data_IF_963454844706
#
_entry.id   IF_963454844706
#
_cell.length_a   1.000
_cell.length_b   1.000
_cell.length_c   1.000
_cell.angle_alpha   90.00
_cell.angle_beta   90.00
_cell.angle_gamma   90.00
#
_symmetry.space_group_name_H-M   'P 1'
#
loop_
_entity.id
_entity.type
_entity.pdbx_description
1 polymer ?
#
# COMPACT_ATOMS: atom_id res chain seq x y z
N UNK A 1 12.51 -18.55 1.80
CA UNK A 1 13.33 -17.70 1.81
C UNK A 1 14.98 -17.78 2.01
N UNK A 2 15.64 -18.41 3.39
CA UNK A 2 16.65 -18.77 3.24
C UNK A 2 17.50 -19.72 2.59
N UNK A 3 16.60 -20.73 1.89
CA UNK A 3 16.93 -21.74 0.77
C UNK A 3 17.20 -20.78 -0.68
N UNK A 4 16.61 -19.68 -0.82
CA UNK A 4 16.60 -18.96 -2.26
C UNK A 4 18.23 -18.23 -2.63
N UNK A 5 18.55 -17.82 -1.57
CA UNK A 5 19.87 -16.95 -1.47
C UNK A 5 20.73 -17.68 -1.36
N UNK A 6 20.62 -18.96 -0.51
CA UNK A 6 21.92 -19.85 -0.58
C UNK A 6 21.97 -20.50 -2.21
N UNK A 7 20.48 -20.66 -2.85
CA UNK A 7 20.98 -20.81 -4.22
C UNK A 7 21.15 -20.40 -5.40
N UNK A 8 21.18 -19.14 -5.06
CA UNK A 8 21.80 -18.14 -6.22
C UNK A 8 22.91 -18.33 -5.69
N UNK A 9 23.87 -18.11 -4.48
CA UNK A 9 25.02 -17.89 -4.10
C UNK A 9 25.75 -19.26 -4.33
N UNK A 10 25.37 -20.34 -4.51
CA UNK A 10 25.53 -21.48 -4.66
C UNK A 10 25.27 -21.89 -6.51
N UNK A 11 24.67 -21.00 -7.64
CA UNK A 11 24.76 -21.57 -8.76
C UNK A 11 25.82 -20.59 -9.14
N UNK A 12 25.92 -19.33 -8.66
CA UNK A 12 26.93 -18.37 -9.05
C UNK A 12 28.48 -19.15 -8.81
N UNK A 13 28.39 -19.74 -7.95
CA UNK A 13 29.67 -20.40 -7.97
C UNK A 13 29.79 -21.41 -9.09
N UNK A 14 28.86 -22.23 -9.26
CA UNK A 14 29.00 -23.16 -9.72
C UNK A 14 28.98 -22.83 -11.75
N UNK A 15 28.49 -21.38 -11.64
CA UNK A 15 28.55 -20.94 -13.34
C UNK A 15 29.56 -19.95 -13.47
N UNK A 16 30.20 -19.39 -12.37
CA UNK A 16 31.75 -18.43 -12.41
C UNK A 16 32.71 -18.95 -11.96
N UNK A 17 33.07 -19.85 -10.89
CA UNK A 17 33.92 -20.06 -9.98
C UNK A 17 34.75 -18.89 -9.84
N UNK A 18 33.90 -17.69 -9.66
CA UNK A 18 34.93 -16.82 -8.83
C UNK A 18 33.56 -15.90 -7.96
N UNK A 19 34.62 -15.68 -6.45
CA UNK A 19 34.00 -15.36 -5.29
C UNK A 19 33.62 -13.86 -5.52
N UNK A 20 33.84 -13.24 -6.68
CA UNK A 20 33.92 -11.66 -7.21
C UNK A 20 32.42 -11.29 -7.41
N UNK A 21 31.53 -12.12 -7.89
CA UNK A 21 30.41 -12.31 -8.32
C UNK A 21 29.01 -12.07 -7.30
N UNK A 22 29.58 -13.21 -6.42
CA UNK A 22 29.00 -13.20 -4.57
C UNK A 22 28.79 -11.88 -4.69
N UNK A 23 29.93 -11.14 -3.96
CA UNK A 23 30.27 -9.76 -3.26
C UNK A 23 28.88 -8.91 -4.02
N UNK A 24 29.24 -8.64 -5.43
CA UNK A 24 28.42 -7.96 -6.54
C UNK A 24 26.96 -8.40 -6.24
N UNK A 25 26.42 -9.34 -6.49
CA UNK A 25 25.05 -9.88 -6.17
C UNK A 25 24.29 -9.52 -4.98
N UNK A 26 25.07 -9.62 -3.25
CA UNK A 26 25.40 -9.48 -2.24
C UNK A 26 25.16 -7.85 -1.73
N UNK A 27 25.52 -7.28 -3.11
CA UNK A 27 25.68 -5.19 -2.50
C UNK A 27 24.40 -4.58 -3.38
N UNK A 28 24.07 -5.84 -4.56
CA UNK A 28 23.10 -5.36 -5.58
C UNK A 28 21.78 -5.82 -4.68
N UNK A 29 21.48 -6.88 -3.61
CA UNK A 29 20.50 -6.87 -3.32
C UNK A 29 20.29 -6.21 -2.10
N UNK A 30 21.44 -5.84 -1.00
CA UNK A 30 20.91 -4.83 0.10
C UNK A 30 20.97 -3.21 -0.55
N UNK A 31 20.92 -2.72 -1.70
CA UNK A 31 21.11 -1.57 -1.84
C UNK A 31 19.54 -1.31 -2.59
N UNK A 32 19.27 -3.06 -3.01
CA UNK A 32 17.71 -2.86 -3.61
C UNK A 32 16.84 -2.98 -2.38
N UNK A 33 17.30 -3.94 -1.31
CA UNK A 33 15.87 -3.45 -0.22
C UNK A 33 16.33 -2.32 0.35
N UNK A 34 17.31 -1.38 0.34
CA UNK A 34 17.06 -0.42 1.08
C UNK A 34 16.16 0.81 0.29
N UNK A 35 16.37 0.92 -1.39
CA UNK A 35 15.49 1.62 -1.95
C UNK A 35 13.87 1.65 -1.93
N UNK A 36 13.44 -0.14 -1.77
CA UNK A 36 12.29 -0.41 -1.52
C UNK A 36 12.15 -0.29 -0.55
N UNK A 37 12.33 -0.03 1.14
CA UNK A 37 12.28 0.18 2.35
C UNK A 37 12.07 2.16 2.24
N UNK A 38 12.36 2.63 1.57
CA UNK A 38 12.45 4.10 1.41
C UNK A 38 11.45 4.34 0.80
N UNK A 39 10.96 3.77 -0.50
CA UNK A 39 10.18 4.03 -1.24
C UNK A 39 8.60 3.57 -0.05
N UNK A 40 8.35 2.26 0.28
CA UNK A 40 7.68 1.89 0.85
C UNK A 40 7.27 3.07 1.77
N UNK A 41 8.81 3.77 2.87
CA UNK A 41 8.23 4.62 3.76
C UNK A 41 7.96 6.09 3.76
N UNK A 42 8.01 6.25 2.44
CA UNK A 42 6.97 7.34 1.75
C UNK A 42 5.81 6.90 1.72
N UNK A 43 5.42 6.18 0.29
CA UNK A 43 4.41 5.74 0.57
C UNK A 43 3.10 5.73 1.61
N UNK A 44 3.31 4.84 2.81
CA UNK A 44 2.97 5.20 4.30
C UNK A 44 2.65 6.42 4.52
N UNK A 45 3.48 7.54 4.69
CA UNK A 45 3.56 8.77 5.26
C UNK A 45 2.16 9.46 4.46
N UNK A 46 2.40 9.62 3.24
CA UNK A 46 1.79 9.89 2.38
C UNK A 46 -0.04 9.71 2.43
N UNK A 47 -0.18 8.35 2.51
CA UNK A 47 -1.36 7.72 2.43
C UNK A 47 -1.88 8.43 4.20
N UNK A 48 -1.43 7.84 5.23
CA UNK A 48 -1.26 8.67 6.69
C UNK A 48 -1.55 10.14 6.76
N UNK A 49 -1.10 11.07 5.64
CA UNK A 49 -1.30 12.47 5.58
C UNK A 49 -2.77 12.92 5.16
N UNK A 50 -2.89 11.77 3.88
CA UNK A 50 -4.20 12.09 3.26
C UNK A 50 -5.81 11.59 4.29
N UNK A 51 -5.34 10.58 4.60
CA UNK A 51 -6.20 10.20 5.89
C UNK A 51 -6.41 10.75 7.13
N UNK A 52 -5.48 11.90 7.42
CA UNK A 52 -5.05 12.52 7.88
C UNK A 52 -5.88 13.73 7.90
N UNK A 53 -6.10 14.40 7.02
CA UNK A 53 -6.59 15.41 5.79
C UNK A 53 -8.14 15.00 6.09
N UNK A 54 -8.32 13.95 5.70
CA UNK A 54 -9.84 13.49 4.93
C UNK A 54 -10.30 12.79 6.88
N UNK A 55 -9.90 13.03 8.10
CA UNK A 55 -10.74 13.29 9.43
C UNK A 55 -10.32 11.98 10.01
N UNK A 56 -9.82 10.64 9.37
CA UNK A 56 -10.55 9.70 9.50
C UNK A 56 -9.48 8.34 10.45
N UNK A 57 -8.81 9.51 11.04
CA UNK A 57 -7.66 8.69 11.80
C UNK A 57 -7.14 9.78 13.12
N UNK A 58 -7.10 8.70 14.29
CA UNK A 58 -7.20 9.56 15.59
C UNK A 58 -5.99 10.63 15.54
N UNK A 59 -6.30 11.46 16.41
CA UNK A 59 -5.25 13.06 16.59
C UNK A 59 -4.08 12.15 17.42
N UNK A 60 -3.31 11.10 17.51
CA UNK A 60 -2.12 10.24 17.73
C UNK A 60 -1.15 10.15 16.72
N UNK A 61 -2.29 9.76 15.69
CA UNK A 61 -1.51 9.14 14.59
C UNK A 61 -1.22 10.49 13.41
N UNK A 62 -2.19 11.30 13.56
CA UNK A 62 -1.75 12.15 12.75
C UNK A 62 -0.56 13.79 13.13
N UNK A 63 0.12 13.18 14.73
CA UNK A 63 1.42 13.91 15.12
C UNK A 63 2.09 13.99 14.45
N UNK A 64 2.29 14.09 13.17
CA UNK A 64 3.74 14.58 12.37
C UNK A 64 4.30 15.43 13.03
N UNK A 65 6.11 14.75 13.46
CA UNK A 65 6.49 15.90 13.86
C UNK A 65 6.97 16.77 12.39
N UNK A 66 6.52 18.00 13.20
CA UNK A 66 7.02 19.22 12.27
C UNK A 66 8.20 19.13 11.37
N UNK A 67 9.54 18.76 11.85
CA UNK A 67 10.49 19.07 11.19
C UNK A 67 11.12 17.58 10.43
N UNK A 68 10.63 16.60 10.68
CA UNK A 68 10.56 15.62 9.56
C UNK A 68 8.88 14.74 8.78
N UNK A 69 8.09 15.24 9.39
CA UNK A 69 6.48 14.89 8.48
C UNK A 69 6.58 13.44 8.47
N UNK A 70 7.33 12.45 9.79
CA UNK A 70 7.25 11.48 9.50
C UNK A 70 6.57 11.36 10.76
N UNK A 71 5.38 10.45 10.89
CA UNK A 71 4.69 9.72 12.29
C UNK A 71 6.00 9.09 12.77
N UNK A 72 7.12 9.39 13.49
CA UNK A 72 7.98 8.67 14.40
C UNK A 72 7.48 7.96 15.31
N UNK A 73 6.46 7.99 16.58
CA UNK A 73 6.05 7.40 17.39
C UNK A 73 5.23 6.11 16.46
N UNK A 74 4.66 5.67 15.88
CA UNK A 74 3.79 4.89 14.34
C UNK A 74 4.89 4.30 14.34
N UNK A 75 5.80 4.51 13.50
CA UNK A 75 6.95 4.18 12.78
C UNK A 75 7.89 3.00 14.07
N UNK A 76 7.71 3.67 15.24
CA UNK A 76 8.55 2.80 16.47
C UNK A 76 7.66 1.63 16.62
N UNK A 77 5.80 2.02 17.38
CA UNK A 77 5.64 0.78 17.59
C UNK A 77 4.83 -0.40 16.64
N UNK A 78 4.52 -0.05 15.16
CA UNK A 78 4.65 -0.95 14.08
C UNK A 78 5.85 -1.65 13.92
N UNK A 79 7.15 -1.15 14.17
CA UNK A 79 8.35 -1.79 13.92
C UNK A 79 8.33 -2.63 14.98
N UNK A 80 8.52 -2.47 16.27
CA UNK A 80 8.40 -3.40 17.45
C UNK A 80 7.36 -4.24 17.32
N UNK A 81 6.09 -4.01 17.27
CA UNK A 81 5.29 -5.12 16.43
C UNK A 81 5.49 -6.17 15.55
N UNK A 82 5.77 -5.31 14.42
CA UNK A 82 6.46 -6.33 13.15
C UNK A 82 7.43 -7.12 13.76
N UNK A 83 8.73 -6.97 14.61
CA UNK A 83 10.25 -7.63 14.86
C UNK A 83 9.80 -8.52 15.70
N UNK A 84 8.34 -8.04 16.95
CA UNK A 84 8.16 -9.74 17.37
C UNK A 84 7.22 -10.28 16.75
N UNK A 85 6.52 -10.17 15.57
CA UNK A 85 5.66 -10.88 14.75
C UNK A 85 6.90 -11.52 14.25
N UNK A 86 7.99 -11.27 13.43
CA UNK A 86 9.08 -11.67 12.80
C UNK A 86 9.67 -12.62 13.62
N UNK A 87 10.19 -12.49 14.75
CA UNK A 87 10.38 -13.51 15.87
C UNK A 87 9.62 -14.47 16.22
N UNK A 88 8.56 -14.90 15.89
CA UNK A 88 7.62 -15.65 16.32
C UNK A 88 7.02 -16.46 14.68
N UNK A 89 6.63 -15.43 13.94
CA UNK A 89 6.17 -16.14 12.46
C UNK A 89 6.98 -16.29 11.19
N UNK A 90 6.94 -16.87 10.83
CA UNK A 90 8.10 -17.51 9.93
C UNK A 90 8.05 -16.46 8.71
N UNK A 91 9.05 -16.27 7.91
CA UNK A 91 8.94 -15.21 6.49
C UNK A 91 8.06 -15.65 5.53
N UNK A 92 8.05 -16.79 4.95
CA UNK A 92 7.17 -17.33 4.08
C UNK A 92 5.83 -16.96 4.34
N UNK A 93 5.43 -16.71 5.81
CA UNK A 93 3.95 -16.16 5.51
C UNK A 93 3.53 -14.91 6.20
N UNK A 94 4.74 -14.22 6.69
CA UNK A 94 4.74 -12.85 6.48
C UNK A 94 4.68 -12.30 4.93
N UNK A 95 5.12 -12.89 4.09
CA UNK A 95 5.16 -12.38 2.48
C UNK A 95 3.93 -12.83 2.16
N UNK A 96 3.37 -14.01 2.37
CA UNK A 96 2.01 -14.52 1.82
C UNK A 96 0.74 -13.21 2.66
N UNK A 97 0.82 -13.10 4.08
CA UNK A 97 0.68 -12.13 4.20
C UNK A 97 0.44 -10.19 3.81
N UNK A 98 1.18 -10.11 3.28
CA UNK A 98 2.14 -9.02 2.41
C UNK A 98 0.86 -8.84 0.81
N UNK A 99 1.28 -10.06 0.45
CA UNK A 99 0.90 -10.57 -1.24
C UNK A 99 -1.04 -10.60 -1.26
N UNK A 100 -1.35 -11.22 -0.10
CA UNK A 100 -3.09 -10.86 -0.14
C UNK A 100 -3.05 -9.59 -0.30
N UNK A 101 -2.69 -8.78 0.88
CA UNK A 101 -2.56 -6.77 0.60
C UNK A 101 -2.60 -6.59 -0.66
N UNK A 102 -1.48 -6.93 -1.26
CA UNK A 102 -1.16 -5.87 -2.48
C UNK A 102 -2.31 -6.79 -3.44
N UNK A 103 -2.67 -7.89 -3.63
CA UNK A 103 -3.56 -8.50 -4.93
C UNK A 103 -5.47 -7.79 -3.80
N UNK A 104 -5.28 -7.60 -3.05
CA UNK A 104 -6.45 -7.37 -2.80
C UNK A 104 -6.85 -5.77 -2.73
N UNK A 105 -5.80 -4.62 -2.68
CA UNK A 105 -5.57 -3.79 -3.59
C UNK A 105 -5.57 -3.46 -4.48
N UNK A 106 -4.82 -4.17 -5.61
CA UNK A 106 -4.78 -4.14 -6.58
C UNK A 106 -6.46 -4.70 -7.60
N UNK A 107 -7.16 -5.51 -6.56
CA UNK A 107 -8.83 -5.83 -6.67
C UNK A 107 -9.23 -5.08 -6.92
N UNK A 108 -9.52 -3.94 -5.56
CA UNK A 108 -10.52 -2.66 -5.58
C UNK A 108 -9.94 -1.54 -6.48
N UNK A 109 -9.07 -1.67 -6.77
CA UNK A 109 -8.29 -0.49 -7.92
C UNK A 109 -8.72 -0.87 -9.28
N UNK A 110 -9.06 -2.38 -9.93
CA UNK A 110 -9.43 -2.56 -11.31
C UNK A 110 -10.92 -2.62 -10.82
N UNK A 111 -11.45 -2.85 -9.73
CA UNK A 111 -13.36 -2.69 -9.49
C UNK A 111 -13.33 -0.74 -9.57
N UNK A 112 -12.69 -0.41 -8.79
CA UNK A 112 -12.95 0.97 -8.68
C UNK A 112 -12.79 1.63 -10.12
N UNK A 113 -11.81 1.53 -11.10
CA UNK A 113 -11.71 1.63 -12.52
C UNK A 113 -13.19 1.79 -13.10
N UNK A 114 -13.53 0.05 -13.04
CA UNK A 114 -14.82 0.21 -13.58
C UNK A 114 -15.93 1.01 -13.13
N UNK A 115 -15.82 1.28 -11.69
CA UNK A 115 -16.91 1.77 -10.90
C UNK A 115 -16.92 3.21 -11.37
N UNK A 116 -15.69 4.13 -11.55
CA UNK A 116 -15.40 5.31 -11.82
C UNK A 116 -16.36 5.75 -13.29
N UNK A 117 -15.83 4.62 -14.18
CA UNK A 117 -16.55 5.16 -15.34
C UNK A 117 -18.10 4.51 -15.54
N UNK A 118 -18.19 3.55 -14.99
CA UNK A 118 -20.27 3.91 -14.50
C UNK A 118 -20.34 5.19 -14.12
N UNK A 119 -20.00 5.24 -12.62
CA UNK A 119 -20.63 6.33 -12.09
C UNK A 119 -20.34 8.27 -12.60
N UNK A 120 -19.12 8.29 -13.36
CA UNK A 120 -18.75 9.65 -14.04
C UNK A 120 -18.16 9.91 -15.29
N UNK A 121 -19.13 9.64 -16.46
CA UNK A 121 -18.73 9.41 -18.37
C UNK A 121 -18.30 10.21 -18.65
N UNK A 122 -18.46 11.49 -18.53
CA UNK A 122 -18.15 12.86 -18.91
C UNK A 122 -17.10 13.54 -18.16
N UNK A 123 -16.03 12.95 -17.50
CA UNK A 123 -14.57 13.83 -17.15
C UNK A 123 -13.50 13.82 -18.44
N UNK A 124 -13.03 14.59 -18.60
CA UNK A 124 -12.02 14.45 -19.58
C UNK A 124 -10.99 13.92 -18.88
N UNK A 125 -10.33 12.65 -19.69
CA UNK A 125 -9.91 12.13 -19.70
C UNK A 125 -7.95 11.74 -20.67
N UNK A 126 -7.02 12.31 -20.07
CA UNK A 126 -5.66 12.69 -20.25
C UNK A 126 -5.26 11.44 -20.57
N UNK A 127 -6.08 10.07 -20.30
CA UNK A 127 -5.11 8.46 -20.82
C UNK A 127 -6.58 7.56 -20.37
N UNK A 128 -6.68 7.05 -22.14
CA UNK A 128 -7.95 6.12 -22.34
C UNK A 128 -6.96 4.76 -22.40
N UNK A 129 -7.76 3.62 -21.46
CA UNK A 129 -6.90 2.55 -21.85
C UNK A 129 -7.65 1.94 -22.81
N UNK A 130 -6.30 1.41 -23.88
CA UNK A 130 -6.85 0.64 -25.48
C UNK A 130 -8.03 -0.17 -25.98
N UNK A 131 -7.69 -0.61 -24.38
CA UNK A 131 -9.24 -2.10 -24.54
C UNK A 131 -9.79 -2.43 -23.07
N UNK A 132 -10.37 -1.69 -22.75
CA UNK A 132 -11.51 -1.18 -22.77
C UNK A 132 -12.68 -1.69 -22.67
N UNK A 133 -13.54 -3.03 -22.22
CA UNK A 133 -13.47 -3.73 -20.43
C UNK A 133 -12.50 -4.82 -20.17
N UNK A 134 -11.77 -5.22 -21.22
CA UNK A 134 -11.21 -6.20 -20.98
C UNK A 134 -10.26 -6.49 -19.95
N UNK A 135 -9.46 -5.03 -20.51
CA UNK A 135 -8.35 -5.38 -19.78
C UNK A 135 -8.05 -5.28 -18.01
N UNK A 136 -8.80 -4.30 -17.17
CA UNK A 136 -9.34 -4.55 -15.90
C UNK A 136 -10.33 -5.96 -15.65
N UNK A 137 -11.17 -5.80 -16.27
CA UNK A 137 -11.62 -7.45 -16.38
C UNK A 137 -10.79 -8.68 -15.98
N UNK A 138 -9.52 -8.90 -16.93
CA UNK A 138 -8.72 -9.60 -17.01
C UNK A 138 -7.69 -9.38 -15.58
N UNK A 139 -7.28 -8.20 -15.15
CA UNK A 139 -6.99 -8.04 -13.84
C UNK A 139 -7.15 -8.58 -12.72
N UNK A 140 -8.69 -8.34 -12.42
CA UNK A 140 -9.89 -8.78 -11.47
C UNK A 140 -9.98 -10.43 -11.62
N UNK A 141 -9.64 -10.61 -12.53
CA UNK A 141 -10.04 -12.67 -12.80
C UNK A 141 -9.11 -13.28 -12.07
N UNK A 142 -7.43 -12.70 -12.83
CA UNK A 142 -5.83 -12.78 -12.35
C UNK A 142 -6.19 -12.53 -10.83
N UNK A 143 -6.35 -11.66 -10.39
CA UNK A 143 -5.77 -11.30 -8.60
C UNK A 143 -6.70 -12.07 -7.80
N UNK A 144 -8.29 -12.15 -8.18
CA UNK A 144 -8.98 -12.99 -7.80
C UNK A 144 -8.60 -15.04 -7.80
N UNK A 145 -8.38 -14.89 -8.67
CA UNK A 145 -7.23 -16.47 -9.13
C UNK A 145 -6.26 -16.30 -7.83
N UNK A 146 -5.25 -15.64 -7.83
CA UNK A 146 -3.78 -15.33 -7.33
C UNK A 146 -4.69 -15.63 -5.58
N UNK A 147 -5.62 -14.93 -4.96
CA UNK A 147 -6.07 -14.51 -4.05
C UNK A 147 -6.75 -15.83 -3.09
N UNK A 148 -7.14 -16.81 -4.60
CA UNK A 148 -8.33 -18.20 -3.92
C UNK A 148 -7.05 -19.33 -4.25
N UNK A 149 -5.99 -19.53 -4.73
CA UNK A 149 -5.10 -20.05 -4.70
C UNK A 149 -4.04 -19.88 -3.38
N UNK A 150 -4.39 -19.25 -2.31
CA UNK A 150 -3.69 -18.84 -1.54
C UNK A 150 -4.59 -19.53 0.08
N UNK A 151 -3.03 -19.89 0.86
CA UNK A 151 -3.28 -20.79 2.37
C UNK A 151 -4.18 -20.27 2.92
N UNK A 152 -5.43 -20.78 3.40
CA UNK A 152 -6.36 -20.94 4.48
C UNK A 152 -6.24 -20.05 5.68
N UNK A 153 -4.91 -19.80 5.88
CA UNK A 153 -4.68 -19.26 7.09
C UNK A 153 -4.13 -17.73 6.85
N UNK A 154 -3.98 -17.51 5.81
CA UNK A 154 -3.63 -16.00 5.43
C UNK A 154 -4.97 -15.50 5.21
N UNK A 155 -6.14 -16.07 5.01
CA UNK A 155 -7.19 -15.84 4.72
C UNK A 155 -8.22 -14.68 6.61
N UNK A 156 -7.13 -16.03 7.32
CA UNK A 156 -7.91 -16.09 8.75
C UNK A 156 -7.08 -14.52 9.05
N UNK A 157 -5.50 -14.47 9.02
CA UNK A 157 -4.79 -12.80 9.27
C UNK A 157 -5.73 -12.05 8.12
N UNK A 158 -6.13 -11.49 7.13
CA UNK A 158 -6.52 -10.75 6.42
C UNK A 158 -7.52 -10.30 7.36
N UNK A 159 -8.68 -11.15 7.34
CA UNK A 159 -10.11 -10.72 7.98
C UNK A 159 -9.82 -10.36 9.49
N UNK A 160 -8.65 -10.63 10.54
CA UNK A 160 -8.46 -10.20 11.23
C UNK A 160 -7.77 -9.13 11.65
N UNK A 161 -6.86 -8.87 10.54
CA UNK A 161 -6.49 -7.12 10.42
C UNK A 161 -7.51 -6.37 9.93
N UNK A 162 -8.42 -7.14 9.06
CA UNK A 162 -9.65 -5.57 8.54
C UNK A 162 -10.54 -5.50 9.83
N UNK A 163 -10.61 -6.79 10.93
CA UNK A 163 -11.95 -6.60 11.59
C UNK A 163 -11.05 -5.73 12.65
N UNK A 164 -9.65 -5.81 12.99
CA UNK A 164 -8.99 -4.68 13.77
C UNK A 164 -8.50 -3.59 13.26
N UNK A 165 -8.95 -2.93 12.25
CA UNK A 165 -8.79 -2.06 11.20
C UNK A 165 -10.32 -1.20 11.13
N UNK A 166 -11.22 -2.12 11.43
CA UNK A 166 -12.92 -1.83 11.62
C UNK A 166 -13.02 -1.58 12.65
N UNK A 167 -12.64 -1.89 13.43
CA UNK A 167 -12.68 -1.71 14.78
C UNK A 167 -12.20 -0.62 15.40
N UNK A 168 -10.82 -0.22 14.66
CA UNK A 168 -10.57 1.26 15.02
C UNK A 168 -11.17 2.53 14.17
N UNK A 169 -11.56 1.53 13.26
CA UNK A 169 -12.49 2.92 12.22
C UNK A 169 -14.02 3.18 12.84
N UNK A 170 -14.86 2.32 13.04
CA UNK A 170 -15.97 2.71 14.19
C UNK A 170 -15.80 2.94 15.76
N UNK A 171 -14.91 3.01 16.38
CA UNK A 171 -14.68 3.15 17.40
C UNK A 171 -14.42 5.13 17.53
N UNK A 172 -13.71 5.14 16.25
CA UNK A 172 -13.47 6.63 16.06
C UNK A 172 -13.61 7.44 15.01
N UNK A 173 -13.68 7.29 13.53
CA UNK A 173 -13.87 6.80 12.17
C UNK A 173 -15.64 8.03 12.45
N UNK A 174 -16.32 6.99 12.61
CA UNK A 174 -18.05 7.47 13.09
C UNK A 174 -18.07 8.44 14.10
N UNK A 175 -17.31 9.16 14.84
CA UNK A 175 -17.67 10.07 15.69
C UNK A 175 -17.08 11.41 15.25
N UNK A 176 -16.03 11.14 14.03
CA UNK A 176 -15.60 12.67 13.77
C UNK A 176 -15.16 12.60 12.35
N UNK A 177 -15.31 12.02 11.73
CA UNK A 177 -15.85 12.03 9.99
C UNK A 177 -16.59 13.03 9.97
N UNK A 178 -15.62 13.98 9.19
CA UNK A 178 -16.22 15.19 8.81
C UNK A 178 -16.93 15.50 7.59
N UNK A 179 -16.96 14.09 6.69
CA UNK A 179 -17.80 13.55 5.63
C UNK A 179 -19.04 13.23 5.83
N UNK A 180 -19.52 13.12 7.44
CA UNK A 180 -20.87 12.97 7.97
C UNK A 180 -21.25 14.62 8.43
N UNK A 181 -20.29 15.67 8.13
CA UNK A 181 -20.76 16.72 8.73
C UNK A 181 -21.01 17.97 7.23
N UNK A 182 -20.85 17.59 6.37
CA UNK A 182 -21.58 17.96 5.25
C UNK A 182 -20.84 19.37 5.22
N UNK A 183 -19.59 19.95 5.21
CA UNK A 183 -19.28 20.54 4.42
C UNK A 183 -18.52 20.38 3.36
N UNK A 184 -19.17 20.00 2.42
CA UNK A 184 -19.24 20.06 1.22
C UNK A 184 -18.29 22.06 1.05
N UNK A 185 -16.94 21.68 0.43
CA UNK A 185 -15.99 22.89 0.10
C UNK A 185 -16.56 24.11 -0.69
N UNK A 186 -17.01 24.99 0.60
CA UNK A 186 -17.16 26.40 -0.47
C UNK A 186 -16.51 26.53 -1.12
N UNK A 187 -16.07 26.60 -2.20
CA UNK A 187 -15.31 26.42 -3.40
C UNK A 187 -15.91 27.83 -4.08
N UNK A 188 -15.68 29.58 -3.30
CA UNK A 188 -16.04 30.38 -3.87
C UNK A 188 -14.68 30.55 -4.94
N UNK A 189 -15.33 30.53 -6.67
CA UNK A 189 -14.43 30.63 -7.40
C UNK A 189 -13.79 31.91 -6.82
N UNK A 190 -12.42 32.26 -7.18
CA UNK A 190 -11.83 33.84 -7.07
C UNK A 190 -12.54 34.49 -8.09
N UNK A 191 -13.17 35.86 -7.81
CA UNK A 191 -12.93 36.94 -8.73
C UNK A 191 -12.49 36.95 -10.04
N UNK A 192 -13.11 36.80 -11.28
CA UNK A 192 -12.31 36.47 -12.58
C UNK A 192 -11.92 38.18 -12.63
N UNK A 193 -10.22 38.46 -12.67
CA UNK A 193 -9.81 39.36 -12.83
C UNK A 193 -10.42 40.44 -13.77
N UNK A 194 -10.70 41.85 -13.69
CA UNK A 194 -11.71 42.41 -14.69
C UNK A 194 -10.90 42.36 -16.67
N UNK A 195 -11.67 42.34 -17.22
CA UNK A 195 -11.21 42.34 -18.77
C UNK A 195 -11.09 43.43 -19.14
N UNK A 196 -9.94 43.93 -19.47
CA UNK A 196 -9.33 44.89 -19.63
C UNK A 196 -9.54 45.19 -21.45
N UNK A 197 -10.48 45.82 -22.13
CA UNK A 197 -11.34 46.01 -23.34
C UNK A 197 -10.45 46.73 -23.81
#
# INVERSE_FOLDING_TARGET
GQSGEAILASIANEVTGRTWARRLIALGAVISIFSVVLVTMYGQTRILFAMGRDGLLPKTFTKVNPRTQTPVNNTIIVTVIISILAAFIPLGQLAEATSIGTLFAFMIVSAGVISLRRSRPNMPRSFKTPLYPITPILGVIGCLYLIASLAWITWVVFFAWLAVGMIIYFTYGIKRSRLARGEADDWTPDPEPPVVS
#
